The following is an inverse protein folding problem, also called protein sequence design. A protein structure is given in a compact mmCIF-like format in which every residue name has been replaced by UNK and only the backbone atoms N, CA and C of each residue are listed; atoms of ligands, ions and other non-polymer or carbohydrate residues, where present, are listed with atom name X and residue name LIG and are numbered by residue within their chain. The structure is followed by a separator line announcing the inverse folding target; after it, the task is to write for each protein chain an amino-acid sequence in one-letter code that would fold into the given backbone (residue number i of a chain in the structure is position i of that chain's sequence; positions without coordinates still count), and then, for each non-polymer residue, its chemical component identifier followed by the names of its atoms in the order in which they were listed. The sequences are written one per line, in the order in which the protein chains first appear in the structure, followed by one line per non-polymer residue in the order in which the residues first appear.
data_IF_358388779261
#
_entry.id   IF_358388779261
#
_cell.length_a   1.000
_cell.length_b   1.000
_cell.length_c   1.000
_cell.angle_alpha   90.00
_cell.angle_beta   90.00
_cell.angle_gamma   90.00
#
_symmetry.space_group_name_H-M   'P 1'
#
loop_
_entity.id
_entity.type
_entity.pdbx_description
1 polymer ?
#
# COMPACT_ATOMS: atom_id res chain seq x y z
N UNK A 1 3.24 -9.89 12.91
CA UNK A 1 3.07 -8.60 12.48
C UNK A 1 1.16 -7.91 12.22
N UNK A 2 1.09 -6.75 12.66
CA UNK A 2 0.08 -6.50 12.94
C UNK A 2 -0.13 -5.68 11.69
N UNK A 3 -1.29 -5.43 10.80
CA UNK A 3 -1.45 -4.26 9.67
C UNK A 3 -2.32 -3.72 10.13
N UNK A 4 -2.06 -2.64 10.50
CA UNK A 4 -3.27 -1.32 10.78
C UNK A 4 -3.52 -0.13 9.85
N UNK A 5 -5.03 0.08 9.55
CA UNK A 5 -5.10 1.21 8.49
C UNK A 5 -5.30 2.77 9.59
N UNK A 6 -4.87 3.85 8.86
CA UNK A 6 -4.90 4.88 9.41
C UNK A 6 -6.63 5.50 8.54
N UNK A 7 -7.21 6.02 9.23
CA UNK A 7 -8.32 7.16 9.03
C UNK A 7 -8.28 8.04 7.45
N UNK A 8 -7.32 7.95 7.00
CA UNK A 8 -6.76 8.60 6.28
C UNK A 8 -6.83 7.38 5.43
N UNK A 9 -6.42 6.08 5.12
CA UNK A 9 -6.48 5.06 4.48
C UNK A 9 -7.77 5.00 4.20
N UNK A 10 -8.22 4.48 5.50
CA UNK A 10 -9.46 4.04 5.02
C UNK A 10 -10.36 4.99 4.45
N UNK A 11 -10.94 6.06 4.68
CA UNK A 11 -11.70 7.23 3.97
C UNK A 11 -10.55 6.86 2.31
N UNK A 12 -10.21 7.04 1.86
CA UNK A 12 -9.73 6.88 0.85
C UNK A 12 -9.48 5.19 0.03
N UNK A 13 -9.12 4.62 0.68
CA UNK A 13 -9.77 3.12 0.04
C UNK A 13 -10.93 3.28 -0.38
N UNK A 14 -12.16 3.29 0.96
CA UNK A 14 -13.27 3.29 0.76
C UNK A 14 -14.08 4.26 -0.50
N UNK A 15 -13.49 5.61 -0.55
CA UNK A 15 -13.13 6.36 -2.05
C UNK A 15 -13.40 5.41 -3.27
N UNK A 16 -12.08 4.78 -2.89
CA UNK A 16 -11.65 3.95 -4.41
C UNK A 16 -12.01 2.30 -4.33
N UNK A 17 -13.15 2.08 -3.90
CA UNK A 17 -13.84 0.76 -3.72
C UNK A 17 -12.16 -0.09 -3.74
N UNK A 18 -11.10 -0.37 -2.60
CA UNK A 18 -10.19 -0.78 -2.65
C UNK A 18 -10.50 -1.51 -1.05
N UNK A 19 -10.73 -2.93 -1.09
CA UNK A 19 -10.88 -3.76 -0.18
C UNK A 19 -9.37 -3.64 1.01
N UNK A 20 -9.65 -3.79 2.46
CA UNK A 20 -8.98 -4.06 2.90
C UNK A 20 -8.04 -5.11 2.93
N UNK A 21 -8.88 -6.56 2.72
CA UNK A 21 -7.99 -7.74 2.24
C UNK A 21 -6.86 -7.32 0.97
N UNK A 22 -7.51 -6.58 0.39
CA UNK A 22 -6.50 -6.46 -1.06
C UNK A 22 -5.47 -5.59 -0.48
N UNK A 23 -5.82 -4.65 0.09
CA UNK A 23 -4.39 -3.87 0.32
C UNK A 23 -3.85 -4.45 1.73
N UNK A 24 -4.08 -5.92 2.27
CA UNK A 24 -3.36 -6.40 3.49
C UNK A 24 -2.24 -7.50 2.63
N UNK A 25 -3.24 -7.66 1.19
CA UNK A 25 -1.85 -8.57 0.24
C UNK A 25 -1.60 -8.49 -0.06
N UNK A 26 -0.87 -6.80 -0.62
CA UNK A 26 0.13 -6.39 -0.77
C UNK A 26 1.11 -6.10 0.01
N UNK A 27 0.26 -5.70 1.17
CA UNK A 27 1.54 -5.92 2.38
C UNK A 27 2.45 -6.83 2.28
N UNK A 28 1.44 -7.89 2.70
CA UNK A 28 2.24 -9.34 2.68
C UNK A 28 2.88 -9.75 1.32
N UNK A 29 2.50 -9.58 0.47
CA UNK A 29 3.00 -10.12 -0.95
C UNK A 29 3.17 -9.09 -2.22
N UNK A 30 4.37 -7.96 -1.71
CA UNK A 30 4.48 -6.63 -2.98
C UNK A 30 5.27 -7.58 -3.72
N UNK A 31 4.62 -7.56 -5.64
CA UNK A 31 5.96 -7.51 -6.23
C UNK A 31 7.31 -6.79 -6.27
N UNK A 32 7.28 -5.70 -5.42
CA UNK A 32 8.13 -4.52 -5.34
C UNK A 32 7.66 -3.60 -4.19
N UNK A 33 9.04 -2.81 -3.53
CA UNK A 33 8.80 -2.11 -2.62
C UNK A 33 10.10 -0.94 -3.14
N UNK A 34 9.73 0.09 -2.65
CA UNK A 34 10.54 1.03 -2.78
C UNK A 34 10.29 2.23 -1.28
N UNK A 35 11.53 2.17 -1.28
CA UNK A 35 11.99 3.49 0.00
C UNK A 35 10.73 4.87 -1.11
N UNK A 36 10.40 6.00 0.69
CA UNK A 36 9.85 7.04 0.06
C UNK A 36 10.44 7.65 1.43
N UNK A 37 9.96 8.73 1.38
CA UNK A 37 10.43 10.24 2.46
C UNK A 37 9.73 10.06 3.35
N UNK A 38 10.18 10.22 5.01
CA UNK A 38 9.70 9.92 5.93
C UNK A 38 9.77 8.54 6.41
N UNK A 39 10.69 8.02 6.38
CA UNK A 39 10.31 6.39 6.74
C UNK A 39 9.12 5.66 6.09
N UNK A 40 8.27 5.95 5.14
CA UNK A 40 7.33 5.35 4.60
C UNK A 40 8.07 4.36 3.46
N UNK A 41 7.62 3.53 3.00
CA UNK A 41 7.58 2.66 1.94
C UNK A 41 6.11 2.35 1.31
N UNK A 42 6.70 2.39 -0.55
CA UNK A 42 5.55 2.78 -1.08
C UNK A 42 6.13 0.77 -1.61
N UNK A 43 5.04 -0.02 -1.75
CA UNK A 43 4.51 -1.30 -2.13
C UNK A 43 3.69 -1.36 -3.11
N UNK A 44 3.99 -2.37 -3.77
CA UNK A 44 2.99 -2.44 -5.07
C UNK A 44 2.68 -3.77 -5.71
N UNK A 45 1.75 -4.01 -5.99
CA UNK A 45 1.40 -5.63 -6.55
C UNK A 45 0.84 -5.09 -8.17
N UNK A 46 0.94 -6.33 -8.75
CA UNK A 46 0.43 -6.04 -9.87
C UNK A 46 -0.68 -6.73 -10.58
N UNK A 47 -2.03 -5.82 -10.72
CA UNK A 47 -3.54 -6.99 -10.93
C UNK A 47 -3.83 -6.25 -12.43
N UNK A 48 -3.91 -7.27 -13.68
CA UNK A 48 -4.37 -7.51 -14.72
C UNK A 48 -3.72 -6.23 -15.81
N UNK A 49 -2.15 -6.03 -15.53
CA UNK A 49 -1.91 -4.62 -16.51
C UNK A 49 -1.59 -3.71 -15.62
N UNK A 50 -2.59 -2.89 -14.30
CA UNK A 50 -2.68 -2.26 -13.21
C UNK A 50 -1.86 -2.31 -11.80
N UNK A 51 -1.15 -1.37 -11.32
CA UNK A 51 -0.20 -1.41 -9.96
C UNK A 51 -1.07 -1.36 -9.28
N UNK A 52 -1.56 -2.08 -7.87
CA UNK A 52 -2.47 -1.51 -6.50
C UNK A 52 -0.95 -0.74 -6.02
N UNK A 53 -0.62 0.35 -5.58
CA UNK A 53 0.52 0.80 -4.88
C UNK A 53 -0.53 0.90 -3.00
N UNK A 54 0.63 0.58 -2.50
CA UNK A 54 0.32 0.79 -1.19
C UNK A 54 1.04 1.71 -0.27
N UNK A 55 0.88 2.73 0.30
CA UNK A 55 1.97 3.56 1.06
C UNK A 55 1.88 2.98 2.51
N UNK A 56 2.70 2.43 3.20
CA UNK A 56 3.34 2.03 4.17
C UNK A 56 4.19 3.02 5.49
N UNK A 57 3.89 2.58 6.69
CA UNK A 57 5.00 2.66 7.71
C UNK A 57 5.08 1.87 8.57
N UNK A 58 6.52 1.33 8.48
CA UNK A 58 6.96 0.15 9.40
C UNK A 58 7.07 0.55 10.59
N UNK A 59 6.43 0.25 11.76
CA UNK A 59 7.01 0.38 13.30
C UNK A 59 7.29 -1.33 13.87
N UNK A 60 8.00 -1.23 14.75
CA UNK A 60 8.79 -2.75 15.23
C UNK A 60 7.78 -3.42 15.22
N UNK A 61 6.06 -3.46 15.64
CA UNK A 61 4.99 -4.34 16.18
C UNK A 61 4.04 -4.50 14.73
N UNK A 62 4.10 -3.43 14.17
CA UNK A 62 2.62 -3.47 12.94
C UNK A 62 3.28 -2.41 11.92
N UNK A 63 2.62 -2.66 10.98
CA UNK A 63 2.40 -1.87 9.69
C UNK A 63 1.64 -0.98 9.43
N UNK A 64 1.09 0.38 9.64
CA UNK A 64 0.47 1.47 9.14
C UNK A 64 0.35 1.69 7.36
N UNK A 65 -1.10 1.07 7.49
CA UNK A 65 -0.85 1.76 5.95
C UNK A 65 -1.64 3.33 6.04
N UNK A 66 -0.86 4.12 5.37
CA UNK A 66 -1.19 5.32 5.04
C UNK A 66 -2.23 5.63 3.83
N UNK A 67 -2.14 5.01 2.55
CA UNK A 67 -2.74 5.10 1.44
C UNK A 67 -3.15 3.94 0.87
N UNK A 68 -3.73 3.79 -0.02
CA UNK A 68 -3.48 3.01 -1.19
C UNK A 68 -4.66 3.27 -2.55
N UNK A 69 -4.14 3.28 -3.79
CA UNK A 69 -4.08 3.45 -4.89
C UNK A 69 -3.90 2.83 -6.27
N UNK A 70 -4.56 2.87 -7.07
CA UNK A 70 -3.83 2.15 -8.16
C UNK A 70 -3.06 2.88 -9.20
N UNK A 71 -2.38 2.55 -9.95
CA UNK A 71 -0.86 3.10 -10.61
C UNK A 71 -0.86 2.57 -12.18
N UNK A 72 -0.97 3.07 -13.29
CA UNK A 72 -0.82 2.21 -14.79
C UNK A 72 0.61 2.20 -14.86
N UNK A 73 1.42 2.83 -14.15
CA UNK A 73 2.58 2.47 -14.41
C UNK A 73 3.86 2.53 -13.31
N UNK A 74 4.67 1.98 -12.81
CA UNK A 74 5.71 2.08 -12.07
C UNK A 74 6.47 3.06 -12.32
N UNK A 75 7.43 4.01 -11.45
CA UNK A 75 8.08 4.68 -11.32
C UNK A 75 9.68 4.04 -11.64
N UNK A 76 10.58 3.94 -12.70
CA UNK A 76 11.58 3.41 -13.28
C UNK A 76 12.58 4.17 -11.92
N UNK A 77 12.86 3.03 -11.06
CA UNK A 77 14.51 3.79 -10.54
C UNK A 77 15.61 4.17 -11.63
#
# INVERSE_FOLDING_TARGET
MKIVFSDHALLKMGQRKIPRSVAAGVVQFPDFHLPSYNLREQLFKKFRGIYLKVVIKRLQDKVVVVTAYTVAKVPKN
#
